data_IF_528764085994
#
_entry.id   IF_528764085994
#
_cell.length_a   1.000
_cell.length_b   1.000
_cell.length_c   1.000
_cell.angle_alpha   90.00
_cell.angle_beta   90.00
_cell.angle_gamma   90.00
#
_symmetry.space_group_name_H-M   'P 1'
#
loop_
_entity.id
_entity.type
_entity.pdbx_description
1 polymer ?
#
# COMPACT_ATOMS: atom_id res chain seq x y z
N UNK A 1 -8.41 3.76 -9.30
CA UNK A 1 -8.38 5.06 -10.11
C UNK A 1 -8.70 5.02 -11.67
N UNK A 2 -9.79 5.56 -12.11
CA UNK A 2 -9.92 5.05 -13.50
C UNK A 2 -9.47 5.63 -14.16
N UNK A 3 -8.70 4.36 -14.87
CA UNK A 3 -7.38 5.32 -16.18
C UNK A 3 -8.48 5.63 -17.29
N UNK A 4 -9.19 5.98 -17.11
CA UNK A 4 -9.96 6.36 -18.88
C UNK A 4 -9.90 7.94 -18.93
N UNK A 5 -8.87 8.26 -20.50
CA UNK A 5 -7.80 9.18 -20.57
C UNK A 5 -9.24 10.37 -20.50
N UNK A 6 -10.51 9.87 -20.60
CA UNK A 6 -11.28 11.43 -21.46
C UNK A 6 -12.15 12.14 -19.71
N UNK A 7 -11.70 11.51 -18.25
CA UNK A 7 -12.44 12.52 -17.56
C UNK A 7 -11.73 13.60 -16.51
N UNK A 8 -12.10 14.52 -17.04
CA UNK A 8 -11.61 16.08 -16.22
C UNK A 8 -11.59 15.67 -14.85
N UNK A 9 -10.98 16.37 -14.03
CA UNK A 9 -10.81 15.94 -12.24
C UNK A 9 -11.35 16.83 -12.30
N UNK A 10 -12.54 16.76 -11.54
CA UNK A 10 -13.45 17.50 -10.93
C UNK A 10 -12.34 18.51 -9.89
N UNK A 11 -12.62 19.53 -9.63
CA UNK A 11 -11.82 20.58 -9.42
C UNK A 11 -12.21 20.62 -7.34
N UNK A 12 -11.48 19.74 -6.26
CA UNK A 12 -12.23 19.60 -4.98
C UNK A 12 -11.30 20.89 -4.74
N UNK A 13 -11.37 22.40 -5.22
CA UNK A 13 -11.04 23.22 -3.95
C UNK A 13 -11.30 23.15 -2.69
N UNK A 14 -10.29 23.19 -2.04
CA UNK A 14 -10.79 23.07 0.08
C UNK A 14 -11.07 24.40 -0.40
N UNK A 15 -12.27 24.48 0.56
CA UNK A 15 -13.09 25.86 0.67
C UNK A 15 -14.52 25.69 1.49
N UNK A 16 -15.16 24.40 1.82
CA UNK A 16 -15.49 23.78 2.68
C UNK A 16 -15.43 23.78 4.23
N UNK A 17 -15.70 24.21 5.36
CA UNK A 17 -15.71 24.29 6.70
C UNK A 17 -15.55 22.77 6.97
N UNK A 18 -14.45 22.55 7.01
CA UNK A 18 -14.19 21.16 7.77
C UNK A 18 -15.07 20.57 9.22
N UNK A 19 -16.14 20.00 8.97
CA UNK A 19 -16.30 19.74 9.95
C UNK A 19 -15.30 18.55 11.34
N UNK A 20 -15.03 18.68 12.40
CA UNK A 20 -14.21 17.76 12.75
C UNK A 20 -15.00 16.31 13.20
N UNK A 21 -14.65 15.64 12.36
CA UNK A 21 -14.83 14.13 13.02
C UNK A 21 -14.02 14.01 14.43
N UNK A 22 -15.01 13.99 15.29
CA UNK A 22 -14.41 13.84 16.61
C UNK A 22 -13.45 12.30 16.93
N UNK A 23 -13.55 11.15 15.76
CA UNK A 23 -13.07 10.13 16.06
C UNK A 23 -12.71 9.39 14.42
N UNK A 24 -11.93 10.93 13.95
CA UNK A 24 -11.37 10.88 12.46
C UNK A 24 -10.10 9.94 12.36
N UNK A 25 -9.66 9.11 11.63
CA UNK A 25 -7.98 9.00 11.42
C UNK A 25 -7.78 10.05 11.49
N UNK A 26 -5.90 10.21 11.58
CA UNK A 26 -5.04 11.47 11.43
C UNK A 26 -4.53 11.90 10.09
N UNK A 27 -5.47 12.61 9.58
CA UNK A 27 -4.87 12.64 7.93
C UNK A 27 -3.66 13.59 7.87
N UNK A 28 -2.52 12.89 7.19
CA UNK A 28 -1.28 13.72 7.23
C UNK A 28 -0.76 13.74 5.73
N UNK A 29 -0.67 14.88 4.99
CA UNK A 29 0.13 14.78 3.57
C UNK A 29 1.07 15.79 3.79
N UNK A 30 1.83 14.22 3.30
CA UNK A 30 3.30 14.87 3.02
C UNK A 30 4.04 14.96 1.51
N UNK A 31 4.27 16.24 1.14
CA UNK A 31 4.83 16.69 0.05
C UNK A 31 5.92 16.22 -0.50
N UNK A 32 6.11 15.47 -1.40
CA UNK A 32 7.23 15.25 -2.13
C UNK A 32 8.25 15.75 -3.08
N UNK A 33 9.01 16.79 -2.50
CA UNK A 33 10.08 17.82 -3.49
C UNK A 33 10.80 16.83 -4.34
N UNK A 34 11.60 15.37 -3.85
CA UNK A 34 12.58 14.77 -4.19
C UNK A 34 11.93 14.31 -5.37
N UNK A 35 12.69 12.61 -5.29
CA UNK A 35 12.63 11.72 -6.89
C UNK A 35 10.96 11.13 -6.49
N UNK A 36 10.35 11.27 -7.69
CA UNK A 36 9.12 10.55 -7.86
C UNK A 36 9.12 9.09 -8.07
N UNK A 37 7.76 8.48 -8.39
CA UNK A 37 7.61 7.54 -8.04
C UNK A 37 7.46 6.44 -6.75
N UNK A 38 6.35 5.31 -7.22
CA UNK A 38 5.58 4.69 -5.77
C UNK A 38 6.54 4.53 -4.73
N UNK A 39 7.63 4.17 -5.00
CA UNK A 39 8.57 3.60 -3.94
C UNK A 39 9.34 4.75 -2.85
N UNK A 40 9.57 5.90 -4.24
CA UNK A 40 9.88 7.50 -2.96
C UNK A 40 8.85 7.70 -2.08
N UNK A 41 7.53 7.78 -2.50
CA UNK A 41 6.49 8.12 -2.10
C UNK A 41 6.16 7.51 -0.47
N UNK A 42 6.48 6.10 -0.79
CA UNK A 42 5.78 4.94 0.09
C UNK A 42 7.43 5.48 1.20
N UNK A 43 8.42 5.62 0.64
CA UNK A 43 10.08 6.02 1.51
C UNK A 43 9.20 6.85 2.21
N UNK A 44 8.52 8.34 1.86
CA UNK A 44 8.48 9.30 2.81
C UNK A 44 7.53 8.93 3.55
N UNK A 45 6.04 8.61 3.06
CA UNK A 45 5.11 8.19 4.05
C UNK A 45 5.50 7.18 5.09
N UNK A 46 6.44 6.00 5.13
CA UNK A 46 6.59 5.15 6.23
C UNK A 46 7.24 6.05 7.24
N UNK A 47 8.47 6.65 6.55
CA UNK A 47 9.60 7.00 7.54
C UNK A 47 8.82 8.59 7.84
N UNK A 48 7.73 9.05 7.92
CA UNK A 48 7.16 9.92 8.51
C UNK A 48 6.41 9.44 9.31
N UNK A 49 5.41 8.05 9.58
CA UNK A 49 4.85 7.64 10.13
C UNK A 49 5.55 6.88 11.69
N UNK A 50 4.63 6.63 12.70
CA UNK A 50 4.77 6.93 14.31
C UNK A 50 4.36 5.67 14.50
N UNK A 51 3.72 4.66 13.94
CA UNK A 51 3.51 3.82 14.50
C UNK A 51 4.60 2.48 14.16
N UNK A 52 4.91 1.42 15.08
CA UNK A 52 5.23 0.47 14.80
C UNK A 52 5.47 -0.55 13.82
N UNK A 53 3.92 -0.59 13.29
CA UNK A 53 3.24 -1.72 11.90
C UNK A 53 3.13 -0.51 11.30
N UNK A 54 3.54 -0.28 10.17
CA UNK A 54 3.54 0.27 9.02
C UNK A 54 1.90 -0.48 7.84
N UNK A 55 1.28 -0.15 7.80
CA UNK A 55 -0.02 -0.75 6.53
C UNK A 55 0.17 0.26 5.02
N UNK A 56 0.01 -0.40 4.41
CA UNK A 56 0.35 -0.14 2.97
C UNK A 56 -1.02 -0.03 2.01
N UNK A 57 -1.77 0.60 1.49
CA UNK A 57 -2.43 0.70 0.37
C UNK A 57 -2.54 1.66 -0.41
N UNK A 58 -3.10 1.64 -1.69
CA UNK A 58 -3.16 2.79 -2.89
C UNK A 58 -3.93 3.45 -2.62
N UNK A 59 -3.78 4.65 -3.38
CA UNK A 59 -5.00 5.83 -3.94
C UNK A 59 -6.02 4.93 -4.52
N UNK A 60 -5.94 3.55 -4.92
CA UNK A 60 -7.28 3.45 -6.10
C UNK A 60 -7.38 2.07 -5.22
N UNK A 61 -7.57 1.82 -4.46
CA UNK A 61 -8.28 0.50 -3.20
C UNK A 61 -9.50 0.74 -2.15
N UNK A 62 -9.96 -0.03 -1.78
CA UNK A 62 -10.76 0.13 -0.92
C UNK A 62 -11.46 -1.24 0.13
N UNK A 63 -9.74 -0.59 1.29
CA UNK A 63 -9.93 -1.75 2.25
C UNK A 63 -11.70 -2.45 2.89
N UNK A 64 -11.15 -3.24 3.37
CA UNK A 64 -12.58 -3.76 4.00
C UNK A 64 -12.64 -3.06 5.43
N UNK A 65 -13.74 -2.69 6.02
CA UNK A 65 -14.09 -1.68 7.08
C UNK A 65 -13.06 -2.68 8.24
N UNK A 66 -12.77 -4.29 8.26
CA UNK A 66 -12.52 -4.76 9.16
C UNK A 66 -10.88 -4.94 8.90
N UNK A 67 -10.36 -4.02 7.69
CA UNK A 67 -9.08 -4.34 7.34
C UNK A 67 -7.76 -4.16 8.23
N UNK A 68 -7.93 -3.52 8.70
CA UNK A 68 -6.92 -2.78 9.86
C UNK A 68 -6.66 -3.94 11.28
N UNK A 69 -8.12 -4.11 11.50
CA UNK A 69 -8.03 -4.51 12.28
C UNK A 69 -7.88 -6.28 12.30
N UNK A 70 -8.27 -6.64 11.09
CA UNK A 70 -7.85 -8.28 10.73
C UNK A 70 -5.99 -8.11 10.55
N UNK A 71 -5.41 -7.36 9.76
CA UNK A 71 -4.12 -7.21 9.39
C UNK A 71 -3.14 -6.82 11.29
N UNK A 72 -3.61 -6.07 12.44
CA UNK A 72 -2.25 -6.27 13.23
C UNK A 72 -3.14 -7.10 13.73
N UNK A 73 -4.07 -8.20 14.01
CA UNK A 73 -4.44 -9.30 15.19
C UNK A 73 -3.80 -10.67 14.56
N UNK A 74 -3.28 -10.64 12.83
CA UNK A 74 -2.70 -11.41 12.54
C UNK A 74 -0.97 -11.35 13.22
N UNK A 75 -0.71 -10.19 13.23
CA UNK A 75 0.44 -10.01 13.54
C UNK A 75 1.03 -11.06 15.06
N UNK A 76 2.11 -11.53 14.89
CA UNK A 76 2.69 -12.35 16.29
C UNK A 76 4.13 -11.67 16.65
N UNK A 77 4.51 -11.73 17.52
CA UNK A 77 6.12 -11.35 18.19
C UNK A 77 6.84 -11.35 16.96
N UNK A 78 7.09 -12.76 16.30
CA UNK A 78 8.38 -13.36 15.66
C UNK A 78 7.47 -12.92 13.96
N UNK A 79 6.28 -12.18 13.50
CA UNK A 79 5.99 -12.10 12.37
C UNK A 79 6.43 -10.38 11.93
N UNK A 80 7.40 -10.60 10.91
CA UNK A 80 8.00 -9.55 10.36
C UNK A 80 6.91 -8.62 9.34
N UNK A 81 6.38 -9.49 8.65
CA UNK A 81 5.62 -8.88 7.30
C UNK A 81 4.49 -9.29 7.19
N UNK A 82 3.33 -8.95 6.87
CA UNK A 82 2.46 -9.58 6.60
C UNK A 82 1.69 -9.19 4.88
N UNK A 83 1.18 -10.11 4.49
CA UNK A 83 0.53 -9.70 3.29
C UNK A 83 -1.02 -10.28 2.59
N UNK A 84 -1.91 -9.33 2.99
CA UNK A 84 -3.52 -8.92 2.98
C UNK A 84 -3.56 -9.84 1.41
N UNK A 85 -4.78 -10.04 1.11
CA UNK A 85 -5.50 -10.16 0.15
C UNK A 85 -6.05 -9.02 -0.54
N UNK A 86 -5.79 -9.46 -1.97
CA UNK A 86 -6.11 -8.14 -2.56
C UNK A 86 -7.57 -9.40 -3.46
N UNK A 87 -8.40 -8.10 -3.89
CA UNK A 87 -9.90 -8.57 -4.92
C UNK A 87 -9.87 -7.90 -6.09
N UNK A 88 -9.64 -8.08 -7.51
CA UNK A 88 -9.72 -7.24 -8.55
C UNK A 88 -10.93 -7.70 -9.03
N UNK A 89 -11.93 -7.31 -8.84
CA UNK A 89 -13.39 -7.11 -9.87
C UNK A 89 -13.18 -7.16 -10.86
N UNK A 90 -13.32 -7.98 -12.30
CA UNK A 90 -13.70 -7.21 -13.48
C UNK A 90 -14.42 -7.16 -13.69
N UNK A 91 -14.84 -5.68 -14.72
CA UNK A 91 -16.21 -5.83 -15.69
C UNK A 91 -16.39 -6.79 -16.68
N UNK A 92 -17.63 -6.87 -17.16
CA UNK A 92 -17.75 -8.25 -18.70
C UNK A 92 -16.90 -7.85 -19.58
N UNK A 93 -16.22 -7.05 -19.95
CA UNK A 93 -15.52 -6.70 -21.31
C UNK A 93 -14.20 -5.63 -20.63
N UNK A 94 -13.16 -6.60 -19.52
CA UNK A 94 -12.21 -6.19 -18.86
C UNK A 94 -10.82 -5.61 -20.21
N UNK A 95 -10.38 -4.83 -20.01
CA UNK A 95 -8.99 -4.25 -20.89
C UNK A 95 -8.07 -5.46 -20.49
N UNK A 96 -6.98 -5.37 -21.73
CA UNK A 96 -5.41 -6.26 -21.34
C UNK A 96 -5.09 -5.79 -19.66
N UNK A 97 -5.17 -4.24 -20.00
CA UNK A 97 -4.73 -3.59 -18.70
C UNK A 97 -5.22 -4.59 -17.44
N UNK A 98 -6.33 -4.10 -17.06
CA UNK A 98 -7.27 -4.79 -16.13
C UNK A 98 -6.90 -6.60 -15.95
N UNK A 99 -6.90 -7.11 -16.84
CA UNK A 99 -6.71 -8.37 -16.83
C UNK A 99 -5.29 -9.09 -16.11
N UNK A 100 -4.15 -8.38 -16.73
CA UNK A 100 -2.28 -8.38 -16.32
C UNK A 100 -2.98 -7.72 -14.71
N UNK A 101 -3.13 -6.54 -14.68
CA UNK A 101 -3.58 -5.91 -12.91
C UNK A 101 -3.98 -7.10 -12.24
N UNK A 102 -5.04 -8.18 -12.03
CA UNK A 102 -5.78 -9.08 -11.74
C UNK A 102 -5.03 -10.38 -11.25
N UNK A 103 -3.60 -10.24 -11.71
CA UNK A 103 -2.33 -11.29 -11.46
C UNK A 103 -2.25 -10.73 -9.97
N UNK A 104 -2.43 -9.35 -9.94
CA UNK A 104 -2.04 -9.64 -8.20
C UNK A 104 -2.91 -10.32 -7.46
N UNK A 105 -4.00 -10.10 -7.28
CA UNK A 105 -4.37 -11.43 -6.41
C UNK A 105 -3.74 -12.39 -5.84
N UNK A 106 -3.22 -12.99 -7.19
CA UNK A 106 -2.48 -14.47 -6.69
C UNK A 106 -0.76 -14.41 -6.43
N UNK A 107 -0.27 -12.69 -6.83
CA UNK A 107 1.01 -12.32 -6.26
C UNK A 107 1.71 -12.66 -5.10
N UNK A 108 2.65 -13.09 -4.48
CA UNK A 108 2.95 -13.35 -3.29
C UNK A 108 3.47 -12.05 -2.37
N UNK A 109 3.65 -10.79 -3.25
CA UNK A 109 3.71 -9.84 -2.64
C UNK A 109 3.37 -8.40 -3.55
N UNK A 110 2.12 -7.83 -2.27
CA UNK A 110 2.14 -6.84 -3.30
C UNK A 110 2.24 -5.69 -2.32
N UNK A 111 2.34 -4.07 -2.73
CA UNK A 111 2.36 -3.12 -1.75
C UNK A 111 0.88 -2.70 -1.71
N UNK A 112 0.17 -2.90 -2.18
CA UNK A 112 -1.41 -2.72 -2.26
C UNK A 112 -2.01 -2.95 -1.07
N UNK A 113 -1.55 -4.17 -0.41
CA UNK A 113 -2.35 -4.70 1.08
C UNK A 113 -1.03 -5.31 1.21
N UNK A 114 -0.17 -4.89 2.12
CA UNK A 114 1.08 -5.44 3.23
C UNK A 114 1.01 -4.82 4.43
N UNK A 115 1.57 -5.19 5.32
CA UNK A 115 1.74 -4.60 6.66
C UNK A 115 3.23 -5.08 6.33
N UNK A 116 3.94 -4.03 7.62
CA UNK A 116 5.25 -4.03 7.91
C UNK A 116 5.87 -3.76 9.11
N UNK A 117 6.58 -4.30 9.95
CA UNK A 117 7.09 -3.68 11.54
C UNK A 117 8.13 -2.50 10.63
N UNK A 118 7.85 -1.43 11.27
CA UNK A 118 8.61 -0.40 11.13
C UNK A 118 10.28 -0.98 10.83
N UNK A 119 10.52 -1.53 12.17
CA UNK A 119 11.78 -2.00 12.34
C UNK A 119 12.48 -2.49 10.61
N UNK A 120 11.83 -3.38 10.02
CA UNK A 120 12.55 -4.15 8.97
C UNK A 120 12.59 -2.97 7.99
N UNK A 121 11.20 -2.50 7.67
CA UNK A 121 11.67 -1.15 6.82
C UNK A 121 12.76 -0.30 7.18
N UNK A 122 13.69 -0.13 7.87
CA UNK A 122 14.24 0.64 8.66
C UNK A 122 15.85 -0.67 8.19
N UNK A 123 15.78 -1.65 8.69
CA UNK A 123 16.80 -2.45 8.29
C UNK A 123 17.04 -2.51 6.57
N UNK A 124 16.05 -2.56 5.99
CA UNK A 124 15.93 -3.13 4.77
C UNK A 124 16.52 -1.24 3.87
N UNK A 125 16.36 0.02 4.88
CA UNK A 125 16.22 1.15 4.10
C UNK A 125 15.36 1.46 3.04
N UNK A 126 13.99 0.72 3.18
CA UNK A 126 12.24 0.97 2.56
C UNK A 126 12.45 0.18 0.96
N UNK A 127 11.91 1.11 0.36
CA UNK A 127 12.06 0.38 -1.20
C UNK A 127 12.89 1.17 -2.06
N UNK A 128 13.51 0.54 -2.66
CA UNK A 128 14.34 0.98 -3.65
C UNK A 128 13.91 2.46 -4.95
N UNK A 129 14.36 3.01 -4.42
CA UNK A 129 14.03 5.00 -5.24
C UNK A 129 14.21 4.48 -6.85
N UNK A 130 15.03 3.48 -7.10
CA UNK A 130 15.45 3.43 -8.64
C UNK A 130 14.37 2.99 -9.22
N UNK A 131 13.28 2.64 -8.81
CA UNK A 131 12.49 2.25 -9.08
C UNK A 131 11.29 3.59 -9.29
N UNK A 132 11.46 4.41 -10.45
CA UNK A 132 10.68 5.25 -10.54
C UNK A 132 9.10 5.22 -11.76
N UNK A 133 8.87 4.56 -11.24
CA UNK A 133 7.45 3.93 -12.29
C UNK A 133 6.92 2.78 -11.32
N UNK A 134 5.83 2.39 -11.06
CA UNK A 134 4.81 1.54 -10.73
C UNK A 134 5.40 -0.03 -11.46
N UNK A 135 5.14 -0.89 -10.74
CA UNK A 135 5.65 -2.19 -10.27
C UNK A 135 7.25 -2.42 -10.14
N UNK A 136 7.46 -3.66 -10.16
CA UNK A 136 8.68 -4.17 -9.64
C UNK A 136 9.35 -3.72 -8.51
N UNK A 137 8.77 -2.39 -7.92
CA UNK A 137 9.18 -2.40 -5.93
C UNK A 137 8.90 -2.97 -5.35
N UNK A 138 7.86 -3.25 -5.76
CA UNK A 138 7.40 -4.44 -4.47
C UNK A 138 7.78 -5.87 -4.12
N UNK A 139 8.57 -6.00 -5.69
CA UNK A 139 9.09 -7.52 -5.88
C UNK A 139 10.26 -7.28 -5.47
N UNK A 140 11.18 -6.21 -5.72
CA UNK A 140 12.34 -5.80 -5.25
C UNK A 140 12.46 -5.90 -4.24
N UNK A 141 11.56 -5.31 -3.29
CA UNK A 141 11.19 -5.48 -1.61
C UNK A 141 11.28 -6.84 -0.86
N UNK A 142 10.32 -7.44 -1.86
CA UNK A 142 10.26 -9.11 -1.49
C UNK A 142 11.53 -9.59 -1.29
N UNK A 143 12.21 -9.76 -2.36
CA UNK A 143 13.57 -10.61 -2.31
C UNK A 143 14.51 -10.64 -1.55
N UNK A 144 14.53 -8.59 -1.08
CA UNK A 144 15.27 -8.32 -0.31
C UNK A 144 15.10 -8.61 1.23
N UNK A 145 13.53 -9.03 1.64
CA UNK A 145 13.03 -9.16 2.77
C UNK A 145 13.21 -10.82 2.35
N UNK A 146 13.46 -11.41 1.78
CA UNK A 146 13.13 -13.26 1.46
C UNK A 146 15.30 -13.28 2.03
N UNK A 147 15.94 -12.08 1.49
CA UNK A 147 17.39 -12.39 1.52
C UNK A 147 17.93 -11.99 2.89
N UNK A 148 17.01 -11.86 3.95
CA UNK A 148 17.22 -11.28 5.45
C UNK A 148 15.99 -12.25 5.94
N UNK A 149 15.67 -13.44 5.17
CA UNK A 149 15.18 -14.66 6.03
C UNK A 149 13.53 -13.90 6.86
N UNK A 150 13.08 -12.78 6.39
CA UNK A 150 12.08 -12.15 7.42
C UNK A 150 10.76 -12.87 6.93
N UNK A 151 10.17 -13.42 8.47
CA UNK A 151 9.09 -13.41 8.57
C UNK A 151 7.70 -12.82 8.22
N UNK A 152 7.70 -13.69 6.42
CA UNK A 152 6.54 -13.50 5.99
C UNK A 152 5.44 -13.99 6.29
N UNK A 153 4.13 -14.01 6.96
CA UNK A 153 2.62 -14.63 6.56
C UNK A 153 1.53 -13.58 5.83
N UNK A 154 0.72 -14.78 5.34
CA UNK A 154 -0.67 -14.14 5.15
C UNK A 154 -1.36 -14.44 5.79
N UNK A 155 -2.12 -13.31 5.36
CA UNK A 155 -3.50 -12.59 6.30
C UNK A 155 -4.72 -12.80 5.33
N UNK A 156 -4.94 -13.48 4.88
CA UNK A 156 -6.24 -13.66 3.99
C UNK A 156 -7.94 -12.96 4.50
N UNK A 157 -7.69 -12.83 5.59
CA UNK A 157 -8.84 -11.48 6.56
C UNK A 157 -8.82 -10.23 6.35
N UNK A 158 -7.42 -9.74 5.85
CA UNK A 158 -6.90 -8.32 5.53
C UNK A 158 -7.49 -8.16 4.03
N UNK A 159 -8.38 -7.90 3.84
CA UNK A 159 -9.05 -8.15 2.64
C UNK A 159 -8.91 -5.81 1.87
#
# INVERSE_FOLDING_TARGET
>A
VDHQPNHTPLPWVAGGPARPLERAPRLVYVANSGQHGPAAARNLGWRAAQAAIIAFTDDDTVPSPTWLAQGLAAFTENVDVLCGRVEMPLPATPTDYQRTARQLETAEFVAANCFCRKSILERLDGFDERFTEPCREDSDLHFRLLGIEARIVRAPQAL
#
